data_IF_493036506563
#
_entry.id   IF_493036506563
#
_cell.length_a   1.000
_cell.length_b   1.000
_cell.length_c   1.000
_cell.angle_alpha   90.00
_cell.angle_beta   90.00
_cell.angle_gamma   90.00
#
_symmetry.space_group_name_H-M   'P 1'
#
loop_
_entity.id
_entity.type
_entity.pdbx_description
1 polymer ?
#
# COMPACT_ATOMS: atom_id res chain seq x y z
N UNK A 1 -24.98 14.08 -32.35
CA UNK A 1 -23.69 13.51 -32.22
C UNK A 1 -23.46 14.34 -30.81
N UNK A 2 -23.65 14.15 -29.65
CA UNK A 2 -22.98 14.46 -28.60
C UNK A 2 -21.77 13.37 -28.37
N UNK A 3 -20.71 14.77 -28.42
CA UNK A 3 -19.34 14.46 -28.54
C UNK A 3 -19.47 13.47 -27.21
N UNK A 4 -18.41 12.45 -27.31
CA UNK A 4 -17.52 11.37 -26.48
C UNK A 4 -16.52 11.95 -25.79
N UNK A 5 -16.45 12.47 -24.71
CA UNK A 5 -15.65 12.73 -23.67
C UNK A 5 -15.85 11.56 -22.67
N UNK A 6 -14.95 10.70 -23.61
CA UNK A 6 -14.61 9.07 -22.55
C UNK A 6 -13.08 10.16 -22.06
N UNK A 7 -12.96 11.02 -21.33
CA UNK A 7 -11.29 10.88 -20.60
C UNK A 7 -12.04 9.39 -19.55
N UNK A 8 -10.61 8.33 -19.30
CA UNK A 8 -11.01 7.83 -18.39
C UNK A 8 -9.44 8.38 -17.17
N UNK A 9 -10.36 9.53 -16.59
CA UNK A 9 -9.74 10.34 -15.21
C UNK A 9 -8.98 9.37 -14.64
N UNK A 10 -7.49 8.69 -14.96
CA UNK A 10 -6.94 8.35 -14.28
C UNK A 10 -6.51 8.80 -13.02
N UNK A 11 -7.29 8.15 -11.67
CA UNK A 11 -6.36 8.17 -10.37
C UNK A 11 -5.18 8.38 -10.05
N UNK A 12 -4.11 9.21 -10.01
CA UNK A 12 -2.73 9.85 -9.49
C UNK A 12 -2.79 8.91 -8.30
N UNK A 13 -3.68 9.44 -6.81
CA UNK A 13 -3.52 8.51 -5.95
C UNK A 13 -4.44 8.07 -5.04
N UNK A 14 -4.86 6.88 -4.50
CA UNK A 14 -6.07 7.04 -4.06
C UNK A 14 -5.87 6.32 -2.20
N UNK A 15 -6.44 7.30 -1.67
CA UNK A 15 -6.04 7.01 -0.22
C UNK A 15 -7.54 6.06 0.67
N UNK A 16 -7.01 5.25 1.27
CA UNK A 16 -7.81 4.49 1.87
C UNK A 16 -7.57 4.91 3.44
N UNK A 17 -8.48 5.32 4.30
CA UNK A 17 -8.40 5.74 5.36
C UNK A 17 -9.70 4.98 5.79
N UNK A 18 -10.15 4.29 6.48
CA UNK A 18 -11.39 3.14 7.15
C UNK A 18 -10.88 2.40 7.93
N UNK A 19 -11.32 2.38 8.98
CA UNK A 19 -11.18 1.76 10.55
C UNK A 19 -11.71 0.56 10.45
N UNK A 20 -10.99 -0.54 10.11
CA UNK A 20 -11.44 -1.90 9.87
C UNK A 20 -12.28 -2.80 8.21
N UNK A 21 -12.16 -1.92 7.58
CA UNK A 21 -12.99 -1.71 6.29
C UNK A 21 -12.29 -2.09 5.27
N UNK A 22 -10.89 -1.45 5.22
CA UNK A 22 -10.06 -1.42 4.40
C UNK A 22 -10.28 -2.41 3.12
N UNK A 23 -10.32 -3.70 3.34
CA UNK A 23 -10.40 -4.72 2.55
C UNK A 23 -11.96 -4.92 1.65
N UNK A 24 -12.74 -4.16 2.16
CA UNK A 24 -14.26 -3.94 1.69
C UNK A 24 -14.26 -2.82 0.69
N UNK A 25 -13.43 -2.02 1.02
CA UNK A 25 -13.25 -1.08 0.07
C UNK A 25 -12.53 -1.03 -1.10
N UNK A 26 -11.02 -1.85 -0.52
CA UNK A 26 -10.45 -2.69 -1.72
C UNK A 26 -11.34 -3.20 -2.79
N UNK A 27 -11.84 -4.53 -2.25
CA UNK A 27 -12.80 -5.23 -3.34
C UNK A 27 -13.95 -4.04 -4.22
N UNK A 28 -14.57 -3.24 -3.30
CA UNK A 28 -15.15 -2.21 -4.41
C UNK A 28 -14.65 -1.42 -4.91
N UNK A 29 -13.56 -1.47 -5.17
CA UNK A 29 -12.74 -0.87 -5.89
C UNK A 29 -12.14 -1.18 -7.15
N UNK A 30 -11.93 -2.87 -6.84
CA UNK A 30 -11.31 -3.66 -8.19
C UNK A 30 -11.23 -3.44 -9.07
N UNK A 31 -12.82 -2.83 -9.76
CA UNK A 31 -12.56 -2.62 -11.25
C UNK A 31 -11.48 -1.43 -11.64
N UNK A 32 -11.47 -0.58 -10.59
CA UNK A 32 -10.70 0.77 -10.75
C UNK A 32 -8.98 0.18 -11.10
N UNK A 33 -8.55 -0.72 -10.59
CA UNK A 33 -7.19 -1.39 -10.52
C UNK A 33 -7.20 -2.30 -11.71
N UNK A 34 -8.36 -2.47 -12.16
CA UNK A 34 -8.24 -3.73 -13.71
C UNK A 34 -8.56 -2.92 -14.77
N UNK A 35 -9.11 -1.99 -14.61
CA UNK A 35 -9.13 -0.30 -15.53
C UNK A 35 -7.41 0.03 -15.54
N UNK A 36 -6.48 -0.42 -14.66
CA UNK A 36 -5.67 0.92 -15.18
C UNK A 36 -6.04 2.21 -14.39
N UNK A 37 -7.01 2.10 -13.43
CA UNK A 37 -7.32 3.69 -13.33
C UNK A 37 -6.54 4.38 -11.98
N UNK A 38 -5.58 3.66 -10.89
CA UNK A 38 -5.37 3.28 -9.86
C UNK A 38 -3.89 3.72 -10.44
N UNK A 39 -2.96 4.29 -9.69
CA UNK A 39 -1.32 4.39 -10.32
C UNK A 39 -0.56 3.98 -8.66
N UNK A 40 -1.36 4.53 -7.84
CA UNK A 40 -1.02 4.61 -6.35
C UNK A 40 -2.00 4.51 -5.22
N UNK A 41 -1.59 3.95 -4.46
CA UNK A 41 -2.33 3.35 -3.15
C UNK A 41 -1.84 3.46 -1.59
N UNK A 42 -2.22 4.52 -1.10
CA UNK A 42 -2.18 4.32 0.44
C UNK A 42 -3.54 3.71 1.50
N UNK A 43 -2.38 2.68 2.22
CA UNK A 43 -3.41 2.70 3.27
C UNK A 43 -3.07 3.62 4.71
N UNK A 44 -3.97 3.81 5.26
CA UNK A 44 -3.69 4.12 6.59
C UNK A 44 -4.15 3.54 7.17
N UNK A 45 -2.92 2.89 8.34
CA UNK A 45 -3.33 1.87 9.79
C UNK A 45 -3.41 3.18 10.89
N UNK A 46 -4.84 2.28 11.45
CA UNK A 46 -5.39 2.76 12.70
C UNK A 46 -4.02 2.10 13.99
N UNK A 47 -3.67 2.91 14.63
CA UNK A 47 -3.08 2.18 15.59
C UNK A 47 -4.02 1.13 16.61
N UNK A 48 -5.12 1.23 16.38
CA UNK A 48 -5.84 0.49 17.78
C UNK A 48 -6.81 -0.88 17.65
N UNK A 49 -6.41 -1.63 16.46
CA UNK A 49 -7.02 -2.86 16.19
C UNK A 49 -7.10 -3.29 14.87
N UNK A 50 -6.38 -3.49 13.61
CA UNK A 50 -6.02 -3.97 12.93
C UNK A 50 -4.98 -5.18 13.45
N UNK A 51 -5.60 -6.53 13.12
CA UNK A 51 -4.67 -8.06 13.28
C UNK A 51 -4.10 -8.18 13.09
N UNK A 52 -3.14 -8.95 12.91
CA UNK A 52 -1.93 -9.32 12.47
C UNK A 52 -2.76 -10.15 10.58
N UNK A 53 -3.70 -10.71 11.04
CA UNK A 53 -4.16 -11.78 9.82
C UNK A 53 -5.23 -10.14 9.02
N UNK A 54 -5.62 -9.36 9.89
CA UNK A 54 -5.97 -8.55 8.56
C UNK A 54 -5.17 -7.63 7.44
N UNK A 55 -3.88 -7.57 8.09
CA UNK A 55 -2.81 -7.05 7.61
C UNK A 55 -2.37 -8.04 6.32
N UNK A 56 -1.90 -9.43 6.40
CA UNK A 56 -1.89 -10.45 5.69
C UNK A 56 -3.06 -10.45 4.13
N UNK A 57 -4.27 -10.22 5.04
CA UNK A 57 -5.21 -10.40 3.58
C UNK A 57 -5.18 -8.76 3.02
N UNK A 58 -5.46 -7.83 3.49
CA UNK A 58 -5.01 -6.53 2.70
C UNK A 58 -3.59 -6.75 1.60
N UNK A 59 -2.66 -7.20 2.03
CA UNK A 59 -1.29 -6.81 1.72
C UNK A 59 -1.36 -8.33 0.66
N UNK A 60 -1.96 -9.46 1.09
CA UNK A 60 -2.19 -10.73 -0.53
C UNK A 60 -3.53 -10.09 -1.63
N UNK A 61 -4.30 -9.39 -0.85
CA UNK A 61 -5.21 -9.07 -1.82
C UNK A 61 -4.77 -8.13 -2.78
N UNK A 62 -4.14 -6.89 -2.20
CA UNK A 62 -3.05 -5.78 -3.13
C UNK A 62 -2.26 -6.17 -4.35
N UNK A 63 -1.33 -7.29 -3.21
CA UNK A 63 -0.10 -7.86 -4.40
C UNK A 63 -0.75 -9.01 -5.44
N UNK A 64 -1.66 -9.87 -5.02
CA UNK A 64 -1.96 -11.13 -5.21
C UNK A 64 -3.39 -10.26 -6.86
N UNK A 65 -4.29 -9.74 -5.95
CA UNK A 65 -5.51 -10.07 -6.86
C UNK A 65 -5.56 -8.45 -7.65
N UNK A 66 -5.10 -7.08 -6.99
CA UNK A 66 -4.88 -6.08 -7.48
C UNK A 66 -3.53 -5.90 -8.31
N UNK A 67 -2.54 -6.50 -8.17
CA UNK A 67 -1.16 -6.79 -9.04
C UNK A 67 0.02 -5.71 -8.56
N UNK A 68 -0.42 -4.98 -7.53
CA UNK A 68 0.27 -3.97 -7.06
C UNK A 68 1.86 -4.50 -7.42
N UNK A 69 2.66 -3.68 -7.89
CA UNK A 69 4.26 -3.90 -8.13
C UNK A 69 5.28 -3.49 -7.06
N UNK A 70 5.19 -2.87 -6.40
CA UNK A 70 6.32 -2.24 -5.48
C UNK A 70 5.07 -1.85 -4.00
N UNK A 71 5.68 -2.18 -2.46
CA UNK A 71 5.56 -1.84 -1.53
C UNK A 71 6.20 -0.82 -0.83
N UNK A 72 6.15 -0.11 -0.27
CA UNK A 72 7.00 0.92 0.39
C UNK A 72 6.46 1.17 2.48
N UNK A 73 6.88 1.36 3.08
CA UNK A 73 6.09 1.86 4.48
C UNK A 73 6.51 3.13 4.43
N UNK A 74 5.78 3.87 5.03
CA UNK A 74 5.63 5.43 5.62
C UNK A 74 6.17 5.64 6.82
N UNK A 75 7.02 6.74 7.37
CA UNK A 75 7.27 6.94 8.38
C UNK A 75 6.06 7.75 9.42
N UNK A 76 5.97 7.99 10.35
CA UNK A 76 4.37 8.38 10.96
C UNK A 76 4.06 10.23 10.27
N UNK A 77 5.85 10.64 11.18
CA UNK A 77 5.89 12.46 11.95
C UNK A 77 6.68 12.44 11.00
N UNK A 78 7.43 12.03 9.84
CA UNK A 78 8.46 12.67 9.17
C UNK A 78 8.36 12.20 7.38
N UNK A 79 8.52 12.54 7.00
CA UNK A 79 8.75 12.57 5.25
C UNK A 79 10.10 11.34 4.64
N UNK A 80 10.22 10.10 5.54
CA UNK A 80 10.76 9.35 5.59
C UNK A 80 9.73 8.31 4.76
N UNK A 81 10.35 7.24 3.53
CA UNK A 81 9.62 6.22 2.94
C UNK A 81 11.12 4.86 3.06
N UNK A 82 10.72 3.83 3.37
CA UNK A 82 11.25 2.77 3.41
C UNK A 82 10.59 1.75 2.63
N UNK A 83 12.11 1.08 1.89
CA UNK A 83 11.97 0.00 0.46
C UNK A 83 12.49 0.31 -0.41
N UNK A 84 12.07 -0.58 -1.62
CA UNK A 84 10.74 -1.54 -1.56
C UNK A 84 10.83 -2.83 -0.97
N UNK A 85 9.82 -2.96 -0.57
CA UNK A 85 9.32 -4.14 0.51
C UNK A 85 9.49 -5.23 -0.20
N UNK A 86 10.50 -6.68 0.30
CA UNK A 86 10.01 -8.00 -0.27
C UNK A 86 9.05 -8.09 0.68
N UNK A 87 8.65 -10.23 0.20
CA UNK A 87 8.19 -10.70 0.82
C UNK A 87 8.20 -11.04 2.53
N UNK A 88 9.76 -11.20 2.75
CA UNK A 88 9.94 -11.40 4.24
C UNK A 88 9.89 -9.79 5.03
N UNK A 89 10.30 -9.00 4.50
CA UNK A 89 9.56 -7.72 4.83
C UNK A 89 8.53 -7.66 5.44
N UNK A 90 7.60 -7.51 4.25
CA UNK A 90 6.06 -7.49 4.45
C UNK A 90 5.93 -8.73 5.98
N UNK A 91 5.82 -9.64 5.76
CA UNK A 91 5.97 -11.19 6.89
C UNK A 91 6.45 -10.31 7.81
N UNK A 92 7.44 -9.70 8.11
CA UNK A 92 7.57 -9.11 9.41
C UNK A 92 7.34 -7.47 9.69
N UNK A 93 6.42 -6.98 8.91
CA UNK A 93 6.17 -5.80 9.00
C UNK A 93 5.38 -5.52 10.17
N UNK A 94 4.21 -6.13 10.54
CA UNK A 94 3.41 -5.91 11.68
C UNK A 94 4.35 -5.86 12.88
N UNK A 95 5.45 -6.80 13.02
CA UNK A 95 6.01 -7.47 14.46
C UNK A 95 7.25 -6.19 14.74
N UNK A 96 7.63 -5.93 13.56
CA UNK A 96 8.92 -4.53 13.97
C UNK A 96 8.10 -3.42 13.89
N UNK A 97 7.27 -2.86 13.36
CA UNK A 97 6.58 -1.35 13.04
C UNK A 97 5.91 -1.29 14.71
N UNK A 98 5.44 -2.62 15.64
CA UNK A 98 5.11 -2.81 16.60
C UNK A 98 6.46 -2.38 17.82
N UNK A 99 7.44 -2.68 16.95
CA UNK A 99 8.94 -2.33 18.25
C UNK A 99 9.19 -1.38 17.86
N UNK A 100 9.50 -0.04 16.81
CA UNK A 100 9.65 0.82 16.01
C UNK A 100 8.97 2.03 16.33
N UNK A 101 7.64 1.53 16.69
CA UNK A 101 6.31 2.84 16.69
C UNK A 101 6.65 3.49 15.45
N UNK A 102 6.44 3.08 14.53
CA UNK A 102 6.35 3.68 13.50
C UNK A 102 4.94 3.28 12.71
N UNK A 103 3.98 4.09 12.12
CA UNK A 103 2.71 4.18 11.56
C UNK A 103 3.25 3.28 10.95
N UNK A 104 1.87 2.18 10.39
CA UNK A 104 1.96 1.19 9.19
C UNK A 104 1.66 1.97 7.67
N UNK A 105 1.53 3.07 7.85
CA UNK A 105 1.06 3.27 6.69
C UNK A 105 2.11 2.32 5.49
N UNK A 106 0.80 1.43 4.76
CA UNK A 106 1.69 1.12 3.44
C UNK A 106 1.20 1.91 2.39
N UNK A 107 2.30 2.36 1.24
CA UNK A 107 2.04 2.66 0.19
C UNK A 107 2.22 1.84 -1.12
N UNK A 108 1.59 1.69 -2.25
CA UNK A 108 1.51 0.40 -2.62
C UNK A 108 1.55 0.85 -4.36
N UNK A 109 2.62 0.73 -5.34
CA UNK A 109 2.22 1.32 -7.01
C UNK A 109 2.14 0.26 -7.90
N UNK A 110 1.77 0.47 -8.60
CA UNK A 110 0.82 -0.37 -9.33
C UNK A 110 1.50 -0.55 -10.91
N UNK A 111 2.56 0.75 -11.28
CA UNK A 111 3.34 1.15 -12.51
C UNK A 111 4.82 0.27 -12.28
N UNK A 112 5.41 -0.64 -13.20
CA UNK A 112 6.41 -0.99 -13.52
C UNK A 112 7.01 0.25 -13.45
N UNK A 113 8.43 0.10 -12.70
CA UNK A 113 9.21 1.14 -12.90
C UNK A 113 9.04 2.68 -11.91
N UNK A 114 8.56 2.58 -10.64
CA UNK A 114 9.01 3.47 -9.59
C UNK A 114 9.46 3.33 -8.53
N UNK A 115 10.53 3.64 -8.72
CA UNK A 115 11.51 3.81 -7.70
C UNK A 115 11.44 4.98 -7.31
N UNK A 116 11.01 4.84 -5.57
CA UNK A 116 11.14 6.72 -5.09
C UNK A 116 12.37 6.92 -5.31
N UNK A 117 12.90 8.17 -5.60
CA UNK A 117 14.31 7.93 -5.75
C UNK A 117 15.24 8.85 -4.38
N UNK A 118 14.31 9.07 -3.26
CA UNK A 118 14.29 9.50 -2.18
C UNK A 118 13.89 8.78 -0.88
N UNK A 119 13.36 7.01 -1.64
CA UNK A 119 13.50 5.84 -0.07
C UNK A 119 14.45 5.24 0.17
N UNK A 120 14.53 5.38 1.20
CA UNK A 120 15.69 5.07 2.19
C UNK A 120 15.99 3.34 2.01
N UNK A 121 16.66 2.78 1.32
CA UNK A 121 16.59 1.33 0.87
C UNK A 121 16.96 0.46 2.31
N UNK A 122 15.67 0.12 2.85
CA UNK A 122 15.37 -0.59 4.08
C UNK A 122 15.78 -2.30 4.16
N UNK A 123 16.76 -2.98 4.13
CA UNK A 123 16.86 -4.00 4.65
C UNK A 123 16.66 -4.59 6.14
N UNK A 124 15.86 -4.97 6.42
CA UNK A 124 15.66 -5.71 7.75
C UNK A 124 17.01 -6.71 7.66
N UNK A 125 17.74 -6.71 8.74
CA UNK A 125 18.48 -7.23 9.27
C UNK A 125 18.06 -7.81 10.29
N UNK A 126 17.82 -9.26 10.10
CA UNK A 126 17.14 -10.26 10.66
C UNK A 126 18.24 -10.76 11.85
N UNK A 127 17.14 -9.85 13.29
CA UNK A 127 18.56 -10.81 14.51
C UNK A 127 17.52 -11.78 14.61
N UNK A 128 17.62 -12.71 14.37
CA UNK A 128 17.64 -14.18 15.17
C UNK A 128 18.98 -14.30 15.77
#
# INVERSE_FOLDING_TARGET
NLNNYSIPSSIYLLRIDVQGYELHVLRSSENLFRQHLVHHLIFEYTNWGTTRNVHKDIFGYTKTILRAKTFYALHPNKPIIYGPLNDEDLNQFDSQHRKKRLQRDIYASFNDQQTIANAIPYSFHSSF
#
